data_IF_512779547952
#
_entry.id   IF_512779547952
#
_cell.length_a   1.000
_cell.length_b   1.000
_cell.length_c   1.000
_cell.angle_alpha   90.00
_cell.angle_beta   90.00
_cell.angle_gamma   90.00
#
_symmetry.space_group_name_H-M   'P 1'
#
loop_
_entity.id
_entity.type
_entity.pdbx_description
1 polymer ?
#
# COMPACT_ATOMS: atom_id res chain seq x y z
N UNK A 1 11.29 -47.11 -1.37
CA UNK A 1 10.24 -45.99 -1.62
C UNK A 1 9.43 -45.82 -0.85
N UNK A 2 10.34 -44.93 0.41
CA UNK A 2 9.16 -44.98 1.41
C UNK A 2 8.30 -43.63 1.71
N UNK A 3 7.04 -44.44 1.10
CA UNK A 3 5.63 -43.57 1.54
C UNK A 3 5.52 -42.95 2.88
N UNK A 4 6.20 -41.94 3.42
CA UNK A 4 5.56 -41.70 4.71
C UNK A 4 3.84 -41.12 4.27
N UNK A 5 3.23 -41.71 4.73
CA UNK A 5 1.85 -40.75 4.33
C UNK A 5 1.74 -40.18 6.10
N UNK A 6 1.90 -38.92 5.92
CA UNK A 6 1.49 -37.64 6.59
C UNK A 6 0.00 -37.83 7.12
N UNK A 7 -0.27 -38.63 8.05
CA UNK A 7 -1.31 -38.14 8.97
C UNK A 7 -1.42 -37.44 9.51
N UNK A 8 -2.01 -35.90 8.88
CA UNK A 8 -2.19 -34.68 9.28
C UNK A 8 -3.10 -34.72 10.34
N UNK A 9 -2.57 -34.52 11.76
CA UNK A 9 -3.31 -34.21 12.88
C UNK A 9 -4.35 -33.08 12.05
N UNK A 10 -6.01 -33.35 12.43
CA UNK A 10 -6.50 -32.18 11.87
C UNK A 10 -6.30 -30.98 13.10
N UNK A 11 -5.87 -30.80 14.15
CA UNK A 11 -5.27 -29.57 14.45
C UNK A 11 -4.01 -29.31 13.66
N UNK A 12 -3.19 -29.97 13.16
CA UNK A 12 -1.90 -29.12 12.26
C UNK A 12 -2.78 -28.81 11.08
N UNK A 13 -3.65 -29.78 10.63
CA UNK A 13 -4.36 -29.09 9.25
C UNK A 13 -5.38 -27.47 9.51
N UNK A 14 -5.76 -27.16 10.70
CA UNK A 14 -6.16 -26.57 10.88
C UNK A 14 -5.32 -24.87 11.26
N UNK A 15 -4.37 -25.29 12.31
CA UNK A 15 -3.37 -23.77 12.38
C UNK A 15 -2.69 -23.89 11.34
N UNK A 16 -2.61 -25.12 10.23
CA UNK A 16 -1.98 -24.38 8.48
C UNK A 16 -3.17 -23.86 7.90
N UNK A 17 -3.95 -24.37 7.95
CA UNK A 17 -5.25 -23.26 7.37
C UNK A 17 -5.07 -21.76 7.31
N UNK A 18 -5.38 -21.46 9.20
CA UNK A 18 -5.62 -20.16 9.89
C UNK A 18 -4.17 -19.11 9.25
N UNK A 19 -3.11 -19.50 9.76
CA UNK A 19 -1.53 -19.15 9.04
C UNK A 19 -1.43 -18.73 7.41
N UNK A 20 -2.34 -19.64 6.96
CA UNK A 20 -2.31 -19.38 5.13
C UNK A 20 -3.37 -18.20 4.97
N UNK A 21 -4.68 -17.80 5.74
CA UNK A 21 -5.56 -17.00 6.07
C UNK A 21 -4.78 -15.61 6.07
N UNK A 22 -3.88 -15.81 7.45
CA UNK A 22 -3.25 -14.56 8.29
C UNK A 22 -2.70 -13.84 6.81
N UNK A 23 -1.61 -14.72 6.61
CA UNK A 23 -0.56 -14.61 5.52
C UNK A 23 -1.32 -13.67 4.53
N UNK A 24 -2.20 -14.32 3.71
CA UNK A 24 -2.91 -13.31 2.85
C UNK A 24 -3.60 -12.08 3.17
N UNK A 25 -3.96 -11.75 4.72
CA UNK A 25 -4.56 -10.83 4.91
C UNK A 25 -3.35 -9.25 5.31
N UNK A 26 -2.19 -10.23 5.74
CA UNK A 26 -1.21 -9.81 5.94
C UNK A 26 -0.68 -8.82 4.39
N UNK A 27 -0.46 -9.74 3.32
CA UNK A 27 -0.43 -9.17 2.36
C UNK A 27 -1.19 -8.13 1.61
N UNK A 28 -2.37 -8.57 1.88
CA UNK A 28 -3.21 -7.70 1.56
C UNK A 28 -3.21 -6.02 2.10
N UNK A 29 -3.10 -6.14 3.45
CA UNK A 29 -3.50 -4.93 4.24
C UNK A 29 -1.84 -4.22 4.08
N UNK A 30 -0.49 -4.76 3.91
CA UNK A 30 0.98 -4.41 3.17
C UNK A 30 1.03 -3.40 1.87
N UNK A 31 0.06 -4.28 0.84
CA UNK A 31 -0.23 -3.71 -0.49
C UNK A 31 -1.50 -2.20 -0.64
N UNK A 32 -2.34 -2.26 0.94
CA UNK A 32 -2.89 -1.11 0.54
C UNK A 32 -2.15 -0.07 1.78
N UNK A 33 -1.57 -0.41 2.49
CA UNK A 33 -0.40 0.84 2.66
C UNK A 33 0.63 1.38 1.68
N UNK A 34 1.37 0.24 1.11
CA UNK A 34 2.40 0.36 0.28
C UNK A 34 1.20 1.38 -1.35
N UNK A 35 0.24 1.33 -1.44
CA UNK A 35 -0.62 1.93 -2.24
C UNK A 35 -0.79 3.27 -2.06
N UNK A 36 -1.17 3.62 -0.53
CA UNK A 36 -1.46 4.93 -0.14
C UNK A 36 0.11 5.95 0.39
N UNK A 37 0.92 5.15 0.46
CA UNK A 37 2.08 5.82 0.99
C UNK A 37 3.16 6.17 -0.50
N UNK A 38 2.30 5.35 -2.00
CA UNK A 38 2.95 5.80 -3.14
C UNK A 38 2.04 7.09 -3.45
N UNK A 39 0.77 7.01 -3.29
CA UNK A 39 0.57 8.26 -3.35
C UNK A 39 0.17 9.24 -2.78
N UNK A 40 0.62 9.56 -1.40
CA UNK A 40 1.06 10.09 -0.06
C UNK A 40 2.40 10.99 -1.09
N UNK A 41 3.17 10.27 -1.16
CA UNK A 41 4.75 10.35 -1.85
C UNK A 41 4.09 11.46 -3.04
N UNK A 42 3.62 11.41 -3.99
CA UNK A 42 3.19 11.96 -5.33
C UNK A 42 2.68 13.20 -5.28
N UNK A 43 1.42 13.19 -4.15
CA UNK A 43 0.74 14.53 -3.88
C UNK A 43 1.91 15.47 -3.11
N UNK A 44 3.11 14.75 -2.23
CA UNK A 44 4.13 15.90 -1.49
C UNK A 44 5.05 16.51 -2.43
N UNK A 45 5.48 15.36 -3.80
CA UNK A 45 6.14 16.01 -4.84
C UNK A 45 5.52 16.80 -5.64
N UNK A 46 4.04 16.80 -6.02
CA UNK A 46 3.62 17.82 -6.71
C UNK A 46 3.19 19.16 -5.92
N UNK A 47 3.20 19.04 -4.53
CA UNK A 47 2.93 20.23 -3.46
C UNK A 47 4.28 21.28 -3.54
N UNK A 48 5.30 20.24 -3.58
CA UNK A 48 7.04 20.95 -3.42
C UNK A 48 6.86 21.66 -4.74
N UNK A 49 6.49 21.21 -6.05
CA UNK A 49 7.12 21.32 -7.41
C UNK A 49 6.02 22.82 -7.66
N UNK A 50 4.52 22.68 -7.20
CA UNK A 50 4.02 23.39 -7.50
C UNK A 50 4.04 24.74 -6.56
N UNK A 51 4.29 24.73 -4.85
CA UNK A 51 4.85 25.56 -4.21
C UNK A 51 6.07 26.65 -4.53
N UNK A 52 7.00 26.10 -5.65
CA UNK A 52 7.99 26.73 -6.05
C UNK A 52 8.11 27.39 -7.03
N UNK A 53 6.88 26.81 -8.26
CA UNK A 53 6.59 27.90 -9.12
C UNK A 53 5.40 28.97 -8.81
N UNK A 54 4.88 28.59 -7.99
CA UNK A 54 3.81 29.78 -7.52
C UNK A 54 4.34 30.89 -6.59
N UNK A 55 5.73 30.52 -6.08
CA UNK A 55 6.60 31.42 -4.90
C UNK A 55 7.48 32.50 -5.75
N UNK A 56 7.55 31.46 -7.46
CA UNK A 56 8.37 32.77 -8.53
C UNK A 56 7.21 33.59 -9.82
N UNK A 57 6.50 32.90 -9.73
CA UNK A 57 5.72 33.58 -11.31
C UNK A 57 4.42 33.99 -10.32
N UNK A 58 3.79 33.76 -9.12
CA UNK A 58 2.18 33.94 -8.38
C UNK A 58 1.13 33.40 -9.04
N UNK A 59 0.40 33.27 -8.31
CA UNK A 59 -0.85 32.22 -8.29
C UNK A 59 -1.80 32.71 -8.33
N UNK A 60 -3.16 32.29 -8.14
CA UNK A 60 -4.83 32.32 -7.76
C UNK A 60 -5.16 31.12 -6.90
N UNK A 61 -4.63 30.18 -7.22
CA UNK A 61 -4.71 28.75 -6.74
C UNK A 61 -3.64 28.75 -5.80
N UNK A 62 -4.19 27.49 -4.54
CA UNK A 62 -3.01 27.30 -3.69
C UNK A 62 -2.44 26.22 -4.81
N UNK A 63 -1.66 25.35 -4.24
CA UNK A 63 -0.42 24.31 -4.77
C UNK A 63 -1.37 23.07 -4.40
N UNK A 64 -2.33 22.98 -3.43
CA UNK A 64 -2.98 21.98 -3.12
C UNK A 64 -4.14 21.75 -4.25
N UNK A 65 -4.75 22.96 -4.93
CA UNK A 65 -5.77 22.54 -5.55
C UNK A 65 -5.05 22.23 -7.16
N UNK A 66 -3.96 22.63 -7.23
CA UNK A 66 -3.23 21.56 -8.88
C UNK A 66 -2.87 20.36 -7.99
N UNK A 67 -2.58 20.31 -7.29
CA UNK A 67 -2.35 18.51 -7.06
C UNK A 67 -3.43 17.60 -6.78
N UNK A 68 -4.98 18.05 -6.43
CA UNK A 68 -6.27 17.36 -6.36
C UNK A 68 -6.62 17.39 -8.01
N UNK A 69 -6.60 18.13 -8.47
CA UNK A 69 -7.19 18.72 -10.44
C UNK A 69 -6.59 17.33 -11.18
N UNK A 70 -5.04 17.16 -11.04
CA UNK A 70 -4.36 16.13 -11.67
C UNK A 70 -4.67 14.97 -11.06
N UNK A 71 -5.28 14.40 -9.89
CA UNK A 71 -5.12 13.20 -9.24
C UNK A 71 -6.80 12.75 -9.70
#
# INVERSE_FOLDING_TARGET
MNGSRNEISPARQAVAMVCAIIAVMCAIGIMIINSQESKEDAYRQCLTEERARIAVEGSLLEAEDFCDIGH
#
